data_IF_962257786079
#
_entry.id   IF_962257786079
#
_cell.length_a   1.000
_cell.length_b   1.000
_cell.length_c   1.000
_cell.angle_alpha   90.00
_cell.angle_beta   90.00
_cell.angle_gamma   90.00
#
_symmetry.space_group_name_H-M   'P 1'
#
loop_
_entity.id
_entity.type
_entity.pdbx_description
1 polymer ?
#
# COMPACT_ATOMS: atom_id res chain seq x y z
N UNK A 1 -18.57 7.35 -22.32
CA UNK A 1 -18.58 8.37 -20.78
C UNK A 1 -16.95 9.09 -20.28
N UNK A 2 -17.19 9.89 -20.55
CA UNK A 2 -16.15 11.03 -20.09
C UNK A 2 -16.06 11.17 -19.00
N UNK A 3 -15.97 9.98 -17.75
CA UNK A 3 -16.33 10.95 -16.17
C UNK A 3 -14.93 11.07 -15.74
N UNK A 4 -14.57 12.46 -15.84
CA UNK A 4 -13.72 13.28 -15.23
C UNK A 4 -13.06 12.80 -13.66
N UNK A 5 -14.51 11.97 -12.94
CA UNK A 5 -14.23 11.80 -11.87
C UNK A 5 -14.01 10.59 -11.49
N UNK A 6 -13.66 9.82 -12.05
CA UNK A 6 -14.07 7.90 -12.28
C UNK A 6 -12.93 7.62 -11.21
N UNK A 7 -11.94 7.88 -11.56
CA UNK A 7 -10.67 7.79 -9.47
C UNK A 7 -11.19 8.40 -8.94
N UNK A 8 -11.58 9.75 -8.51
CA UNK A 8 -12.43 10.17 -7.19
C UNK A 8 -13.37 9.19 -6.87
N UNK A 9 -14.46 8.38 -7.29
CA UNK A 9 -15.70 7.61 -7.45
C UNK A 9 -14.62 5.96 -6.76
N UNK A 10 -13.65 5.83 -7.27
CA UNK A 10 -13.00 4.83 -6.84
C UNK A 10 -12.87 4.59 -5.67
N UNK A 11 -11.70 5.62 -5.54
CA UNK A 11 -11.46 6.01 -4.34
C UNK A 11 -12.24 5.98 -3.22
N UNK A 12 -13.54 6.76 -3.23
CA UNK A 12 -14.37 7.51 -2.44
C UNK A 12 -14.96 5.51 -2.28
N UNK A 13 -15.35 4.97 -2.87
CA UNK A 13 -16.03 3.61 -2.90
C UNK A 13 -15.19 2.75 -2.32
N UNK A 14 -14.03 2.72 -2.50
CA UNK A 14 -12.93 1.77 -1.51
C UNK A 14 -12.83 2.47 -0.40
N UNK A 15 -13.18 3.48 -0.22
CA UNK A 15 -12.97 3.99 1.36
C UNK A 15 -14.12 4.17 2.45
N UNK A 16 -15.36 4.16 1.56
CA UNK A 16 -16.40 4.28 2.51
C UNK A 16 -16.77 2.90 3.06
N UNK A 17 -16.35 1.11 2.29
CA UNK A 17 -16.88 0.30 3.25
C UNK A 17 -15.98 -0.40 4.22
N UNK A 18 -14.51 0.12 4.25
CA UNK A 18 -13.62 0.22 5.38
C UNK A 18 -13.68 1.23 6.80
N UNK A 19 -13.74 2.52 5.79
CA UNK A 19 -14.31 3.80 7.04
C UNK A 19 -15.65 3.16 7.27
N UNK A 20 -16.44 3.17 7.79
CA UNK A 20 -17.83 2.52 7.81
C UNK A 20 -17.97 1.40 8.88
N UNK A 21 -17.02 -0.06 8.45
CA UNK A 21 -16.48 -0.87 9.22
C UNK A 21 -15.48 -0.82 10.60
N UNK A 22 -14.77 0.47 10.25
CA UNK A 22 -13.42 0.80 11.06
C UNK A 22 -14.17 1.26 12.80
N UNK A 23 -15.81 1.51 12.67
CA UNK A 23 -16.62 1.73 14.19
C UNK A 23 -17.17 0.41 14.03
N UNK A 24 -17.02 -0.24 14.19
CA UNK A 24 -17.64 -2.16 14.24
C UNK A 24 -17.05 -2.30 15.92
N UNK A 25 -18.30 -2.52 17.15
CA UNK A 25 -17.15 -2.91 18.04
C UNK A 25 -16.27 -4.15 17.74
N UNK A 26 -16.50 -4.81 17.05
CA UNK A 26 -15.66 -6.07 17.24
C UNK A 26 -14.40 -5.78 16.72
N UNK A 27 -13.96 -5.06 15.87
CA UNK A 27 -12.70 -4.43 15.72
C UNK A 27 -12.16 -3.19 16.11
N UNK A 28 -13.40 -1.93 16.02
CA UNK A 28 -13.06 -0.75 16.49
C UNK A 28 -12.05 -0.15 16.22
N UNK A 29 -11.22 0.17 14.81
CA UNK A 29 -10.37 0.44 14.36
C UNK A 29 -9.99 1.77 14.47
N UNK A 30 -11.14 2.67 14.56
CA UNK A 30 -12.02 3.98 15.04
C UNK A 30 -10.53 4.23 16.11
N UNK A 31 -10.47 3.53 17.37
CA UNK A 31 -9.63 3.52 18.10
C UNK A 31 -8.02 3.83 18.02
N UNK A 32 -7.57 3.24 16.93
CA UNK A 32 -5.96 3.05 16.55
C UNK A 32 -6.07 4.38 15.49
N UNK A 33 -6.77 5.39 15.57
CA UNK A 33 -6.50 6.61 14.53
C UNK A 33 -5.36 7.23 14.70
N UNK A 34 -5.19 7.65 15.96
CA UNK A 34 -4.25 8.35 16.29
C UNK A 34 -2.65 7.74 16.21
N UNK A 35 -2.43 6.49 16.20
CA UNK A 35 -0.92 6.06 16.08
C UNK A 35 -1.18 5.49 14.31
N UNK A 36 -2.23 5.64 13.19
CA UNK A 36 -2.31 5.55 12.22
C UNK A 36 -1.80 6.43 10.98
N UNK A 37 -2.45 7.81 11.11
CA UNK A 37 -2.05 8.58 10.68
C UNK A 37 -0.89 9.41 10.81
N UNK A 38 -0.20 9.41 11.67
CA UNK A 38 0.72 9.84 11.87
C UNK A 38 1.90 8.68 10.88
N UNK A 39 1.87 7.15 10.99
CA UNK A 39 2.47 6.20 10.59
C UNK A 39 2.29 6.01 9.08
N UNK A 40 0.75 6.94 8.60
CA UNK A 40 0.75 7.05 7.46
C UNK A 40 1.18 7.98 6.20
N UNK A 41 1.46 9.30 7.15
CA UNK A 41 1.91 10.91 6.99
C UNK A 41 3.10 10.33 5.96
N UNK A 42 4.46 10.18 7.29
CA UNK A 42 5.80 10.01 6.31
C UNK A 42 5.75 8.92 5.19
N UNK A 43 5.19 8.01 5.03
CA UNK A 43 5.47 6.75 4.04
C UNK A 43 5.05 7.74 2.87
N UNK A 44 3.79 8.37 3.17
CA UNK A 44 2.66 9.22 1.88
C UNK A 44 3.76 10.61 1.38
N UNK A 45 4.51 11.15 1.91
CA UNK A 45 5.13 12.21 1.89
C UNK A 45 6.02 11.94 0.89
N UNK A 46 6.86 10.84 1.14
CA UNK A 46 8.04 9.81 0.83
C UNK A 46 7.62 9.63 -0.79
N UNK A 47 6.22 9.05 -1.13
CA UNK A 47 6.11 8.65 -2.10
C UNK A 47 4.92 9.53 -2.90
N UNK A 48 4.64 10.19 -2.80
CA UNK A 48 4.30 11.85 -3.56
C UNK A 48 5.76 12.34 -3.60
N UNK A 49 6.56 12.86 -2.89
CA UNK A 49 7.52 12.95 -3.81
C UNK A 49 8.34 12.38 -5.08
N UNK A 50 8.31 10.86 -4.79
CA UNK A 50 8.59 10.44 -5.65
C UNK A 50 7.90 10.02 -6.84
N UNK A 51 7.05 9.83 -6.57
CA UNK A 51 5.79 10.04 -7.80
C UNK A 51 5.91 11.67 -8.63
N UNK A 52 5.77 12.84 -7.94
CA UNK A 52 6.50 14.03 -8.92
C UNK A 52 7.52 13.80 -9.34
N UNK A 53 8.31 13.10 -8.55
CA UNK A 53 9.80 12.87 -9.77
C UNK A 53 10.10 11.80 -11.07
N UNK A 54 8.97 10.97 -11.22
CA UNK A 54 8.93 10.01 -12.06
C UNK A 54 7.79 10.09 -13.11
N UNK A 55 6.80 10.84 -12.49
CA UNK A 55 5.87 11.80 -13.65
C UNK A 55 6.66 12.78 -14.48
N UNK A 56 7.35 13.55 -13.39
CA UNK A 56 8.22 14.77 -14.02
C UNK A 56 9.13 14.35 -14.96
N UNK A 57 9.67 13.21 -15.15
CA UNK A 57 10.41 12.09 -15.75
C UNK A 57 9.71 11.32 -16.98
N UNK A 58 8.62 11.48 -16.99
CA UNK A 58 7.67 10.62 -18.05
C UNK A 58 7.48 8.94 -18.38
N UNK A 59 8.32 8.90 -16.90
CA UNK A 59 7.94 7.38 -16.81
C UNK A 59 6.71 6.56 -16.43
N UNK A 60 6.02 7.22 -15.32
CA UNK A 60 4.66 7.47 -15.07
C UNK A 60 3.76 8.83 -15.34
N UNK A 61 2.19 8.14 -15.93
CA UNK A 61 1.67 8.95 -16.90
C UNK A 61 0.33 8.80 -16.12
N UNK A 62 -0.70 10.06 -16.12
CA UNK A 62 -2.54 9.81 -15.69
C UNK A 62 -3.16 9.85 -17.17
N UNK A 63 -4.35 9.01 -17.07
CA UNK A 63 -5.04 9.78 -18.00
C UNK A 63 -6.18 11.04 -17.55
N UNK A 64 -5.91 11.71 -18.12
CA UNK A 64 -6.15 13.21 -18.27
C UNK A 64 -7.91 13.28 -18.21
N UNK A 65 -8.46 11.83 -19.18
CA UNK A 65 -10.01 11.93 -19.09
C UNK A 65 -10.58 11.38 -17.52
N UNK A 66 -9.88 10.61 -17.10
CA UNK A 66 -10.27 9.96 -15.67
C UNK A 66 -10.05 11.04 -14.63
N UNK A 67 -9.81 11.77 -14.59
CA UNK A 67 -8.86 12.87 -13.53
C UNK A 67 -9.82 13.95 -13.39
N UNK A 68 -10.05 15.05 -12.30
CA UNK A 68 -11.03 16.00 -12.20
C UNK A 68 -9.80 17.25 -12.81
N UNK A 69 -8.66 17.01 -12.85
CA UNK A 69 -7.63 18.03 -13.85
C UNK A 69 -7.18 18.68 -12.43
N UNK A 70 -7.24 18.41 -11.11
CA UNK A 70 -6.42 19.26 -10.48
C UNK A 70 -5.17 18.45 -10.07
N UNK A 71 -4.24 19.26 -9.94
CA UNK A 71 -3.08 18.65 -10.60
C UNK A 71 -2.29 19.77 -8.82
N UNK A 72 -1.43 18.57 -8.02
CA UNK A 72 -0.68 19.51 -7.40
C UNK A 72 0.86 19.15 -7.48
N UNK A 73 1.67 20.14 -8.51
CA UNK A 73 2.35 20.28 -9.02
C UNK A 73 2.33 19.98 -10.37
N UNK A 74 2.75 18.48 -10.96
CA UNK A 74 2.19 17.71 -11.63
C UNK A 74 1.96 16.64 -11.92
N UNK A 75 1.06 16.25 -10.08
CA UNK A 75 0.53 14.90 -9.77
C UNK A 75 -0.89 15.04 -9.61
N UNK A 76 -1.90 14.34 -9.51
CA UNK A 76 -3.46 14.44 -9.34
C UNK A 76 -3.77 14.43 -8.17
N UNK A 77 -4.13 15.22 -7.85
CA UNK A 77 -4.88 15.20 -6.32
C UNK A 77 -5.42 14.10 -5.84
N UNK A 78 -6.37 12.87 -7.27
CA UNK A 78 -6.90 11.82 -6.68
C UNK A 78 -5.62 10.64 -6.36
N UNK A 79 -4.29 11.10 -6.65
CA UNK A 79 -2.99 10.03 -6.28
C UNK A 79 -2.41 10.38 -5.57
N UNK A 80 -2.48 12.03 -4.86
CA UNK A 80 -2.48 12.68 -3.30
C UNK A 80 -3.29 11.74 -2.62
N UNK A 81 -4.31 11.68 -2.36
CA UNK A 81 -5.28 10.81 -1.90
C UNK A 81 -5.55 9.41 -1.80
N UNK A 82 -4.98 8.86 -3.22
CA UNK A 82 -4.60 7.35 -3.25
C UNK A 82 -3.41 6.69 -2.26
N UNK A 83 -2.55 7.70 -2.09
CA UNK A 83 -1.51 7.26 -0.74
C UNK A 83 -1.94 7.60 0.59
N UNK A 84 -3.36 8.08 0.83
CA UNK A 84 -3.85 7.88 2.26
C UNK A 84 -4.59 6.32 2.18
N UNK A 85 -5.89 6.81 1.17
CA UNK A 85 -7.01 5.74 0.79
C UNK A 85 -6.66 4.32 1.24
N UNK A 86 -5.62 4.27 0.64
CA UNK A 86 -5.52 2.56 0.11
C UNK A 86 -4.92 1.92 1.21
N UNK A 87 -3.99 2.70 1.80
CA UNK A 87 -2.88 2.63 3.36
C UNK A 87 -3.98 2.15 4.09
N UNK A 88 -5.18 3.22 4.33
CA UNK A 88 -6.22 2.76 5.27
C UNK A 88 -7.01 1.91 5.41
N UNK A 89 -7.09 1.50 3.79
CA UNK A 89 -8.07 -0.02 3.82
C UNK A 89 -7.06 -0.68 4.03
N UNK A 90 -5.96 -0.77 3.39
CA UNK A 90 -4.70 -1.63 3.73
C UNK A 90 -4.49 -2.71 4.81
N UNK A 91 -4.59 -1.29 6.24
CA UNK A 91 -4.25 -1.74 7.58
C UNK A 91 -5.34 -2.33 8.23
N UNK A 92 -6.91 -2.26 7.94
CA UNK A 92 -7.88 -2.14 8.13
C UNK A 92 -8.20 -3.74 7.44
N UNK A 93 -7.81 -4.16 6.38
CA UNK A 93 -8.11 -5.30 5.87
C UNK A 93 -7.09 -6.26 6.77
N UNK A 94 -6.08 -5.70 7.33
CA UNK A 94 -5.07 -6.38 8.22
C UNK A 94 -5.71 -6.85 9.69
N UNK A 95 -6.37 -5.57 10.46
CA UNK A 95 -6.74 -5.74 11.21
C UNK A 95 -8.23 -6.52 11.94
N UNK A 96 -8.60 -6.14 10.92
CA UNK A 96 -9.92 -7.31 10.30
C UNK A 96 -9.66 -8.58 10.63
N UNK A 97 -8.40 -8.88 9.48
CA UNK A 97 -7.85 -10.41 9.48
C UNK A 97 -7.34 -10.92 11.28
N UNK A 98 -7.11 -9.94 11.82
CA UNK A 98 -6.27 -10.48 13.10
C UNK A 98 -7.28 -10.62 14.01
N UNK A 99 -8.46 -9.89 14.22
CA UNK A 99 -9.43 -9.68 14.88
C UNK A 99 -10.56 -11.26 14.56
N UNK A 100 -10.69 -11.05 13.49
CA UNK A 100 -11.71 -12.34 13.12
C UNK A 100 -10.65 -13.88 12.95
N UNK A 101 -9.95 -13.76 12.69
CA UNK A 101 -8.87 -14.99 12.63
C UNK A 101 -7.56 -15.40 13.74
N UNK A 102 -7.93 -15.37 15.01
CA UNK A 102 -6.77 -15.92 15.66
C UNK A 102 -5.58 -16.92 15.74
N UNK A 103 -6.03 -17.88 15.02
CA UNK A 103 -5.51 -18.69 14.68
C UNK A 103 -4.39 -18.62 13.27
N UNK A 104 -4.27 -17.99 12.93
CA UNK A 104 -3.08 -17.60 12.02
C UNK A 104 -1.45 -16.83 12.63
N UNK A 105 -1.92 -15.98 14.45
CA UNK A 105 -1.06 -15.68 14.66
C UNK A 105 0.54 -16.36 14.85
N UNK A 106 1.23 -15.96 14.39
CA UNK A 106 2.61 -16.55 15.31
C UNK A 106 3.00 -17.96 14.94
N UNK A 107 3.24 -18.17 13.48
CA UNK A 107 3.15 -19.35 13.00
C UNK A 107 4.84 -19.05 12.49
N UNK A 108 5.38 -19.68 13.13
CA UNK A 108 7.28 -19.51 12.44
C UNK A 108 7.45 -19.59 11.54
N UNK A 109 7.13 -20.42 10.38
CA UNK A 109 6.88 -20.51 8.82
C UNK A 109 6.68 -18.73 8.02
N UNK A 110 5.91 -18.31 8.57
CA UNK A 110 5.57 -16.65 8.28
C UNK A 110 6.69 -15.98 8.20
N UNK A 111 7.52 -15.89 9.51
CA UNK A 111 9.29 -15.17 9.51
C UNK A 111 10.09 -15.65 8.86
N UNK A 112 10.24 -16.85 7.96
CA UNK A 112 11.02 -17.62 7.16
C UNK A 112 11.12 -17.15 5.85
N UNK A 113 9.37 -17.53 5.86
CA UNK A 113 8.81 -16.89 3.67
C UNK A 113 9.16 -15.12 3.66
N UNK A 114 9.40 -14.84 4.69
CA UNK A 114 9.27 -13.18 4.41
C UNK A 114 10.54 -12.55 4.58
N UNK A 115 11.71 -13.39 5.34
CA UNK A 115 13.24 -13.52 5.40
C UNK A 115 13.84 -13.92 3.68
N UNK A 116 12.88 -15.14 2.99
CA UNK A 116 13.60 -15.85 1.89
C UNK A 116 13.34 -14.73 0.96
N UNK A 117 11.92 -14.24 0.77
CA UNK A 117 11.48 -13.16 0.01
C UNK A 117 12.35 -11.75 0.21
N UNK A 118 12.89 -11.35 1.31
CA UNK A 118 14.01 -10.37 1.14
C UNK A 118 14.75 -11.11 0.33
N UNK A 119 15.43 -11.99 0.90
CA UNK A 119 17.05 -12.12 -0.06
C UNK A 119 16.18 -12.08 -1.76
N UNK A 120 15.07 -12.74 -1.78
CA UNK A 120 14.58 -12.97 -2.93
C UNK A 120 14.37 -11.76 -4.03
N UNK A 121 14.20 -10.60 -3.41
CA UNK A 121 13.37 -8.83 -3.74
C UNK A 121 15.09 -8.70 -3.95
N UNK A 122 15.90 -8.21 -3.01
CA UNK A 122 17.78 -7.58 -3.08
C UNK A 122 18.26 -8.45 -4.35
N UNK A 123 18.05 -9.79 -4.55
CA UNK A 123 18.69 -10.51 -5.64
C UNK A 123 17.89 -9.62 -6.89
N UNK A 124 16.09 -9.79 -7.29
CA UNK A 124 16.30 -9.32 -8.31
C UNK A 124 16.41 -7.79 -8.68
N UNK A 125 16.40 -7.42 -7.12
CA UNK A 125 16.95 -5.90 -7.56
C UNK A 125 17.89 -5.71 -8.55
N UNK A 126 19.32 -6.81 -8.47
CA UNK A 126 20.29 -6.19 -9.19
C UNK A 126 19.89 -6.81 -10.51
N UNK A 127 19.47 -8.03 -10.83
CA UNK A 127 19.08 -8.86 -12.11
C UNK A 127 18.46 -7.69 -13.00
N UNK A 128 17.14 -6.73 -12.09
CA UNK A 128 16.63 -5.49 -13.09
C UNK A 128 17.74 -4.19 -13.00
N UNK A 129 18.26 -3.85 -12.80
CA UNK A 129 18.63 -2.61 -12.94
C UNK A 129 19.03 -1.97 -13.49
N UNK A 130 18.62 -1.95 -14.56
CA UNK A 130 18.44 -1.28 -16.21
C UNK A 130 16.84 -0.89 -16.18
N UNK A 131 16.08 -1.41 -15.23
CA UNK A 131 14.61 -0.78 -15.25
C UNK A 131 14.74 0.35 -13.34
N UNK A 132 14.86 1.50 -13.80
CA UNK A 132 15.19 2.26 -12.87
C UNK A 132 13.87 1.61 -11.53
N UNK A 133 12.40 1.93 -12.00
CA UNK A 133 11.74 2.11 -10.84
C UNK A 133 11.38 0.67 -10.52
N UNK A 134 11.49 -0.33 -11.18
CA UNK A 134 11.56 -1.86 -10.94
C UNK A 134 12.88 -2.14 -9.78
N UNK A 135 14.08 -1.65 -9.75
CA UNK A 135 14.90 -2.15 -9.52
C UNK A 135 14.94 -0.96 -7.64
N UNK A 136 14.53 -0.36 -8.11
CA UNK A 136 14.46 0.57 -6.59
C UNK A 136 13.18 0.41 -5.66
N UNK A 137 12.41 -0.57 -6.33
CA UNK A 137 10.90 -0.56 -5.27
C UNK A 137 11.38 -2.17 -4.68
N UNK A 138 11.94 -3.17 -5.66
CA UNK A 138 12.57 -4.08 -4.98
C UNK A 138 13.84 -4.02 -3.84
N UNK A 139 14.77 -2.69 -4.24
CA UNK A 139 15.46 -2.75 -3.44
C UNK A 139 14.87 -1.77 -1.69
N UNK A 140 14.06 -0.95 -2.05
CA UNK A 140 13.67 -0.45 -1.04
C UNK A 140 12.74 -1.47 0.07
N UNK A 141 11.71 -2.27 -0.88
CA UNK A 141 11.00 -3.41 0.05
C UNK A 141 12.48 -4.61 0.85
N UNK A 142 13.29 -5.20 0.24
CA UNK A 142 13.87 -5.49 0.59
C UNK A 142 14.62 -5.27 1.70
N UNK A 143 15.14 -3.67 1.75
CA UNK A 143 15.56 -2.92 2.81
C UNK A 143 14.84 -3.18 3.97
N UNK A 144 13.65 -2.82 3.43
CA UNK A 144 12.09 -2.51 4.46
C UNK A 144 12.24 -3.79 5.60
N UNK A 145 12.17 -4.86 4.74
CA UNK A 145 12.14 -5.92 5.58
C UNK A 145 13.43 -6.39 6.48
N UNK A 146 14.86 -6.25 6.16
CA UNK A 146 15.91 -6.21 6.79
C UNK A 146 15.52 -5.76 7.87
N UNK A 147 15.03 -4.17 7.91
CA UNK A 147 15.09 -3.09 8.60
C UNK A 147 13.95 -4.42 10.21
N UNK A 148 12.93 -4.22 9.62
CA UNK A 148 11.74 -5.03 10.74
C UNK A 148 12.59 -5.85 11.66
N UNK A 149 13.67 -6.97 10.70
CA UNK A 149 14.09 -7.91 11.05
C UNK A 149 15.36 -7.64 12.66
N UNK A 150 16.16 -6.85 11.54
CA UNK A 150 17.15 -5.79 12.42
C UNK A 150 16.56 -5.67 13.62
N UNK A 151 15.41 -4.57 13.56
CA UNK A 151 14.91 -4.03 14.84
C UNK A 151 13.88 -4.85 15.34
N UNK A 152 14.22 -6.16 15.04
CA UNK A 152 12.94 -6.72 15.48
C UNK A 152 12.14 -6.82 17.37
N UNK A 153 13.83 -5.89 18.15
CA UNK A 153 12.72 -5.82 19.62
C UNK A 153 12.49 -4.61 19.67
N UNK A 154 12.48 -3.83 18.93
CA UNK A 154 10.85 -2.52 18.43
C UNK A 154 9.70 -2.89 17.69
N UNK A 155 9.40 -4.19 17.00
CA UNK A 155 8.74 -4.08 16.72
C UNK A 155 7.91 -5.80 16.95
N UNK A 156 7.98 -6.21 18.45
CA UNK A 156 7.59 -6.88 18.85
C UNK A 156 6.16 -7.44 18.41
N UNK A 157 5.39 -6.43 18.28
CA UNK A 157 4.00 -6.94 17.97
C UNK A 157 3.82 -7.18 16.50
N UNK A 158 4.88 -7.33 15.48
CA UNK A 158 4.99 -7.23 14.50
C UNK A 158 4.78 -8.75 13.74
N UNK A 159 3.59 -9.42 13.29
CA UNK A 159 3.48 -10.83 12.72
C UNK A 159 3.58 -11.06 11.63
N UNK A 160 4.66 -11.74 11.23
CA UNK A 160 4.95 -11.71 9.44
C UNK A 160 3.79 -13.12 9.07
N UNK A 161 3.03 -14.01 9.80
CA UNK A 161 2.10 -14.80 9.26
C UNK A 161 0.92 -14.00 8.47
N UNK A 162 0.31 -13.16 9.88
CA UNK A 162 -0.69 -12.26 9.54
C UNK A 162 -0.38 -11.56 8.37
N UNK A 163 0.63 -10.53 8.69
CA UNK A 163 0.87 -9.71 7.68
C UNK A 163 0.74 -10.48 6.02
N UNK A 164 1.72 -11.43 5.70
CA UNK A 164 1.55 -12.18 4.23
C UNK A 164 -0.06 -12.83 3.85
N UNK A 165 -0.77 -13.40 4.80
CA UNK A 165 -1.98 -13.91 4.56
C UNK A 165 -2.71 -12.58 4.47
N UNK A 166 -3.08 -11.23 4.66
CA UNK A 166 -3.52 -9.65 4.62
C UNK A 166 -3.43 -9.40 3.54
N UNK A 167 -1.38 -9.56 3.38
CA UNK A 167 -1.06 -8.92 1.83
C UNK A 167 -1.85 -10.01 0.67
N UNK A 168 -1.87 -11.32 0.68
CA UNK A 168 -2.36 -12.24 -0.14
C UNK A 168 -4.17 -11.77 -0.53
N UNK A 169 -4.67 -11.40 0.69
CA UNK A 169 -6.22 -10.79 0.80
C UNK A 169 -6.26 -9.54 0.09
N UNK A 170 -5.04 -8.38 0.30
CA UNK A 170 -5.33 -7.33 -0.82
C UNK A 170 -4.86 -7.02 -1.76
N UNK A 171 -4.07 -8.09 -2.54
CA UNK A 171 -3.98 -8.19 -3.41
C UNK A 171 -4.73 -8.33 -4.64
N UNK A 172 -6.23 -8.84 -4.04
CA UNK A 172 -7.19 -9.29 -4.86
C UNK A 172 -8.16 -7.61 -5.26
N UNK A 173 -8.58 -6.93 -4.24
CA UNK A 173 -9.18 -5.68 -4.40
C UNK A 173 -8.01 -4.89 -5.06
N UNK A 174 -7.26 -4.84 -4.50
CA UNK A 174 -5.80 -4.23 -5.25
C UNK A 174 -5.89 -4.06 -6.44
N UNK A 175 -5.53 -5.37 -7.14
CA UNK A 175 -5.44 -5.89 -8.96
C UNK A 175 -6.82 -5.38 -9.44
N UNK A 176 -7.86 -5.58 -8.91
CA UNK A 176 -9.21 -4.68 -9.34
C UNK A 176 -9.27 -3.22 -9.51
N UNK A 177 -8.91 -2.59 -8.31
CA UNK A 177 -9.26 -1.16 -8.54
C UNK A 177 -7.79 -0.33 -9.56
N UNK A 178 -6.83 -1.19 -9.36
CA UNK A 178 -5.66 -0.82 -9.97
C UNK A 178 -5.83 -0.85 -11.76
N UNK A 179 -6.57 -2.10 -11.93
CA UNK A 179 -6.67 -2.72 -13.25
C UNK A 179 -7.64 -1.30 -13.80
N UNK A 180 -8.87 -1.00 -12.98
CA UNK A 180 -9.52 -0.04 -13.40
C UNK A 180 -9.06 1.46 -13.64
N UNK A 181 -8.19 1.79 -13.08
CA UNK A 181 -7.29 3.31 -12.91
C UNK A 181 -6.37 3.16 -13.80
N UNK A 182 -5.42 2.30 -14.64
CA UNK A 182 -4.81 1.96 -15.59
C UNK A 182 -5.22 1.50 -16.69
N UNK A 183 -6.16 2.75 -17.11
CA UNK A 183 -6.56 1.99 -18.70
C UNK A 183 -5.40 2.24 -19.47
N UNK A 184 -5.20 0.60 -20.31
CA UNK A 184 -4.08 0.42 -20.89
C UNK A 184 -3.47 1.43 -21.81
N UNK A 185 -2.20 1.68 -21.84
CA UNK A 185 -1.09 2.23 -22.42
C UNK A 185 -1.31 1.31 -23.72
#
# INVERSE_FOLDING_TARGET
MNNHHTYLIILAASLVGPLLLSFDKKVAFYKKWKYLFPAMVIPALFYIAWDIYFTAKGIWSFNENCITGIKLSNLPVEEVLFFFVVPYCCIFIYECLRSYFPGIKNKPQGNTVLKLLAVALFITSIIFFNKNYTSYTFFFLSVCIAIIYLFRKFFTSFDASSFLISYLVILIPFLVVNGFLLPFR
#
